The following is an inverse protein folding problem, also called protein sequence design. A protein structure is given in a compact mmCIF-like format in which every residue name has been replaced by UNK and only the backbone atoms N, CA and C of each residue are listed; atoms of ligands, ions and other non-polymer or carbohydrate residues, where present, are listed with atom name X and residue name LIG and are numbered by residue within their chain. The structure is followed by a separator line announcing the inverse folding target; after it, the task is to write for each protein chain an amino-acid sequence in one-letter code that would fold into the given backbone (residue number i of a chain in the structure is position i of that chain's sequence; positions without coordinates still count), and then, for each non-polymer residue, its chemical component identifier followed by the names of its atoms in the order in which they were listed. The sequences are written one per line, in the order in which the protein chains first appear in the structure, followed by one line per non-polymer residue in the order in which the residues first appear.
data_IF_439212287820
#
_entry.id   IF_439212287820
#
_cell.length_a   1.000
_cell.length_b   1.000
_cell.length_c   1.000
_cell.angle_alpha   90.00
_cell.angle_beta   90.00
_cell.angle_gamma   90.00
#
_symmetry.space_group_name_H-M   'P 1'
#
loop_
_entity.id
_entity.type
_entity.pdbx_description
1 polymer ?
#
# COMPACT_ATOMS: atom_id res chain seq x y z
N UNK A 1 55.53 12.75 20.47
CA UNK A 1 54.00 12.13 20.49
C UNK A 1 53.29 13.20 19.62
N UNK A 2 53.19 13.74 18.24
CA UNK A 2 52.76 14.56 17.42
C UNK A 2 52.29 14.14 16.05
N UNK A 3 52.64 13.28 15.88
CA UNK A 3 52.71 12.62 14.24
C UNK A 3 50.97 11.59 13.94
N UNK A 4 50.79 10.80 14.49
CA UNK A 4 49.39 10.04 14.74
C UNK A 4 47.81 11.25 14.74
N UNK A 5 48.05 12.01 15.27
CA UNK A 5 47.06 13.51 15.48
C UNK A 5 47.09 13.90 14.19
N UNK A 6 47.99 14.33 13.78
CA UNK A 6 47.73 14.99 12.30
C UNK A 6 47.62 14.19 10.99
N UNK A 7 47.87 12.81 11.13
CA UNK A 7 47.06 11.48 10.56
C UNK A 7 46.11 11.45 10.20
N UNK A 8 44.83 11.02 11.44
CA UNK A 8 43.58 11.14 12.00
C UNK A 8 42.98 12.74 11.48
N UNK A 9 43.72 13.77 11.66
CA UNK A 9 43.02 14.76 11.27
C UNK A 9 42.85 15.37 9.48
N UNK A 10 44.12 14.36 8.92
CA UNK A 10 44.32 14.75 7.72
C UNK A 10 43.40 13.91 6.91
N UNK A 11 43.26 12.04 7.66
CA UNK A 11 41.62 11.50 7.17
C UNK A 11 40.39 11.83 7.63
N UNK A 12 40.23 12.40 8.50
CA UNK A 12 39.10 13.32 8.88
C UNK A 12 38.81 14.24 7.17
N UNK A 13 39.66 15.56 7.26
CA UNK A 13 39.57 16.17 6.67
C UNK A 13 39.02 15.52 5.04
N UNK A 14 40.00 15.08 4.64
CA UNK A 14 39.93 14.14 3.44
C UNK A 14 38.58 13.50 3.44
N UNK A 15 38.18 12.79 4.41
CA UNK A 15 36.57 12.17 4.25
C UNK A 15 35.65 13.39 4.43
N UNK A 16 35.88 14.49 4.82
CA UNK A 16 34.74 15.88 5.04
C UNK A 16 35.05 16.25 2.90
N UNK A 17 36.10 16.20 2.46
CA UNK A 17 36.78 16.74 1.17
C UNK A 17 36.13 16.17 0.13
N UNK A 18 36.41 14.83 0.42
CA UNK A 18 35.21 13.63 -0.63
C UNK A 18 33.89 13.74 -0.35
N UNK A 19 33.22 14.04 0.47
CA UNK A 19 31.62 14.25 1.23
C UNK A 19 31.68 15.62 0.14
N UNK A 20 32.28 16.47 0.52
CA UNK A 20 32.33 18.26 -0.07
C UNK A 20 31.81 17.94 -1.49
N UNK A 21 33.08 16.95 -2.40
CA UNK A 21 32.99 16.76 -3.93
C UNK A 21 32.46 16.23 -4.07
N UNK A 22 31.88 14.99 -3.44
CA UNK A 22 30.53 14.14 -3.55
C UNK A 22 29.51 15.20 -4.02
N UNK A 23 29.14 16.23 -2.96
CA UNK A 23 27.81 16.71 -2.56
C UNK A 23 27.80 18.13 -4.18
N UNK A 24 29.01 18.13 -4.83
CA UNK A 24 28.71 18.55 -5.90
C UNK A 24 28.03 17.91 -7.18
N UNK A 25 28.30 16.57 -7.62
CA UNK A 25 27.69 15.56 -7.91
C UNK A 25 26.32 15.12 -7.66
N UNK A 26 25.51 15.66 -8.90
CA UNK A 26 23.92 15.32 -8.73
C UNK A 26 23.55 13.72 -9.42
N UNK A 27 23.03 12.78 -8.64
CA UNK A 27 22.81 12.01 -9.09
C UNK A 27 21.62 11.80 -10.47
N UNK A 28 21.84 11.75 -11.08
CA UNK A 28 20.09 11.47 -12.27
C UNK A 28 19.87 10.13 -12.50
N UNK A 29 18.67 10.15 -11.40
CA UNK A 29 18.24 9.11 -11.24
C UNK A 29 17.48 8.22 -12.25
N UNK A 30 16.92 9.21 -13.56
CA UNK A 30 16.52 9.01 -14.92
C UNK A 30 17.50 8.38 -15.46
N UNK A 31 19.12 8.81 -15.33
CA UNK A 31 19.76 8.27 -16.23
C UNK A 31 20.31 6.44 -15.87
N UNK A 32 20.26 6.34 -14.69
CA UNK A 32 20.46 4.96 -13.59
C UNK A 32 19.85 4.16 -14.16
N UNK A 33 20.11 3.11 -14.97
CA UNK A 33 19.23 2.42 -15.49
C UNK A 33 19.96 0.42 -15.34
N UNK A 34 19.44 -0.01 -14.83
CA UNK A 34 19.95 -1.15 -14.58
C UNK A 34 19.11 -2.44 -15.38
N UNK A 35 19.64 -3.96 -15.39
CA UNK A 35 18.76 -4.39 -16.47
C UNK A 35 17.85 -5.60 -15.89
N UNK A 36 16.78 -5.13 -16.15
CA UNK A 36 15.68 -6.08 -15.59
C UNK A 36 16.35 -7.78 -14.89
N UNK A 37 15.88 -7.95 -13.45
CA UNK A 37 16.03 -9.30 -13.31
C UNK A 37 14.91 -10.26 -14.12
N UNK A 38 16.01 -11.81 -14.19
CA UNK A 38 15.53 -12.65 -15.27
C UNK A 38 13.78 -13.10 -15.01
N UNK A 39 13.14 -12.98 -13.33
CA UNK A 39 12.17 -13.11 -13.13
C UNK A 39 11.14 -11.93 -13.45
N UNK A 40 11.14 -11.06 -14.20
CA UNK A 40 10.68 -10.00 -14.08
C UNK A 40 10.78 -9.80 -15.56
N UNK A 41 11.17 -10.64 -16.91
CA UNK A 41 11.16 -10.56 -18.32
C UNK A 41 10.13 -10.44 -18.97
N UNK A 42 9.04 -11.47 -18.20
CA UNK A 42 8.05 -11.77 -18.98
C UNK A 42 7.41 -10.65 -18.78
N UNK A 43 6.81 -9.98 -17.41
CA UNK A 43 6.19 -8.50 -17.19
C UNK A 43 6.63 -7.55 -18.08
N UNK A 44 7.93 -7.84 -18.19
CA UNK A 44 8.50 -6.39 -19.10
C UNK A 44 8.33 -6.72 -20.84
N UNK A 45 7.74 -8.08 -21.00
CA UNK A 45 7.07 -8.38 -22.93
C UNK A 45 5.64 -7.94 -22.55
N UNK A 46 5.02 -8.52 -21.38
CA UNK A 46 3.86 -8.26 -21.70
C UNK A 46 3.07 -7.04 -21.48
N UNK A 47 3.84 -6.01 -21.49
CA UNK A 47 3.43 -4.45 -21.26
C UNK A 47 3.07 -3.75 -22.31
N UNK A 48 2.68 -3.01 -22.44
CA UNK A 48 2.12 -2.44 -23.93
C UNK A 48 3.56 -1.37 -23.86
N UNK A 49 3.45 -0.75 -25.08
CA UNK A 49 4.78 -0.15 -25.70
C UNK A 49 5.11 1.12 -24.94
N UNK A 50 3.90 1.62 -24.90
CA UNK A 50 3.52 3.08 -23.92
C UNK A 50 4.27 2.89 -22.23
N UNK A 51 3.15 1.86 -21.99
CA UNK A 51 3.69 1.55 -20.76
C UNK A 51 5.05 1.18 -20.55
N UNK A 52 5.84 0.65 -21.04
CA UNK A 52 7.67 -0.06 -20.70
C UNK A 52 8.54 1.12 -21.15
N UNK A 53 7.89 2.26 -22.04
CA UNK A 53 9.01 3.47 -22.75
C UNK A 53 8.55 4.06 -20.92
N UNK A 54 7.01 4.58 -20.26
CA UNK A 54 6.85 5.77 -19.22
C UNK A 54 7.68 5.10 -18.43
N UNK A 55 7.73 3.21 -17.81
CA UNK A 55 8.53 2.96 -16.78
C UNK A 55 10.29 2.51 -17.24
N UNK A 56 10.79 2.65 -18.39
CA UNK A 56 12.01 2.64 -18.73
C UNK A 56 12.47 4.24 -18.87
N UNK A 57 11.99 5.12 -19.26
CA UNK A 57 12.55 6.98 -19.51
C UNK A 57 11.07 7.76 -18.98
N UNK A 58 10.37 7.09 -18.32
CA UNK A 58 9.74 8.43 -17.59
C UNK A 58 9.84 9.03 -16.31
N UNK A 59 8.56 9.78 -15.58
CA UNK A 59 9.17 10.35 -14.75
C UNK A 59 8.74 8.91 -13.25
N UNK A 60 8.08 8.22 -13.74
CA UNK A 60 7.70 6.76 -12.53
C UNK A 60 9.68 6.15 -12.97
N UNK A 61 10.17 6.36 -13.69
CA UNK A 61 11.74 5.42 -12.91
C UNK A 61 12.32 6.38 -12.14
N UNK A 62 12.34 7.65 -12.66
CA UNK A 62 13.23 8.51 -11.37
C UNK A 62 12.42 8.69 -10.35
N UNK A 63 11.41 8.65 -10.57
CA UNK A 63 11.18 8.08 -9.22
C UNK A 63 11.13 7.09 -7.59
N UNK A 64 11.49 5.38 -9.01
CA UNK A 64 11.80 4.42 -8.37
C UNK A 64 13.25 4.58 -8.02
N UNK A 65 14.32 5.07 -8.63
CA UNK A 65 15.70 5.12 -8.34
C UNK A 65 15.58 6.26 -7.14
N UNK A 66 14.82 7.14 -6.93
CA UNK A 66 15.03 8.44 -5.75
C UNK A 66 14.47 7.52 -4.48
N UNK A 67 13.15 7.13 -5.01
CA UNK A 67 12.61 6.15 -3.80
C UNK A 67 13.79 5.10 -3.15
N UNK A 68 14.03 4.27 -3.85
CA UNK A 68 15.10 3.00 -3.84
C UNK A 68 16.21 3.75 -3.21
N UNK A 69 16.75 4.48 -3.86
CA UNK A 69 18.46 5.30 -2.72
C UNK A 69 18.28 6.34 -1.36
N UNK A 70 16.64 6.59 -1.50
CA UNK A 70 16.47 7.09 0.05
C UNK A 70 15.85 5.81 1.01
N UNK A 71 15.88 5.10 0.52
CA UNK A 71 15.34 4.02 1.41
C UNK A 71 16.33 2.94 1.39
N UNK A 72 16.99 2.54 0.65
CA UNK A 72 18.29 0.80 0.30
C UNK A 72 18.78 0.94 2.07
N UNK A 73 19.17 1.85 2.53
CA UNK A 73 20.11 1.54 3.87
C UNK A 73 19.26 0.83 4.84
N UNK A 74 17.35 0.89 4.64
CA UNK A 74 16.90 0.27 5.99
C UNK A 74 16.32 -0.80 5.39
N UNK A 75 16.24 -0.94 3.96
CA UNK A 75 15.44 -2.37 3.80
C UNK A 75 16.27 -3.71 4.14
N UNK A 76 15.63 -4.79 5.02
CA UNK A 76 16.35 -5.92 4.87
C UNK A 76 16.60 -6.73 3.80
N UNK A 77 17.45 -7.78 4.00
CA UNK A 77 18.04 -8.33 3.20
C UNK A 77 16.61 -8.72 2.22
N UNK A 78 16.19 -9.12 1.20
CA UNK A 78 14.56 -10.35 0.68
C UNK A 78 15.03 -10.53 -0.69
N UNK A 79 16.22 -10.90 -0.95
CA UNK A 79 16.16 -12.07 -2.46
C UNK A 79 15.23 -12.68 -2.78
N UNK A 80 14.64 -13.84 -1.64
CA UNK A 80 13.88 -14.86 -2.50
C UNK A 80 12.43 -14.25 -2.60
N UNK A 81 12.36 -13.19 -1.70
CA UNK A 81 10.97 -12.88 -2.01
C UNK A 81 10.89 -11.57 -2.91
N UNK A 82 12.37 -10.78 -2.90
CA UNK A 82 12.18 -10.29 -4.67
C UNK A 82 11.85 -10.89 -5.61
N UNK A 83 12.82 -12.54 -5.72
CA UNK A 83 12.34 -13.36 -6.82
C UNK A 83 11.15 -14.25 -7.07
N UNK A 84 10.74 -14.03 -6.10
CA UNK A 84 9.22 -15.07 -5.88
C UNK A 84 8.33 -13.93 -6.32
N UNK A 85 8.60 -12.49 -6.23
CA UNK A 85 7.54 -11.54 -6.09
C UNK A 85 7.81 -10.75 -8.26
N UNK A 86 8.55 -11.22 -8.30
CA UNK A 86 8.72 -11.33 -10.17
C UNK A 86 8.35 -12.36 -10.61
N UNK A 87 8.57 -13.64 -10.33
CA UNK A 87 8.07 -14.91 -10.82
C UNK A 87 6.32 -14.71 -10.94
N UNK A 88 5.86 -14.26 -9.84
CA UNK A 88 4.36 -14.04 -9.33
C UNK A 88 3.65 -12.87 -10.75
N UNK A 89 4.56 -11.61 -10.60
CA UNK A 89 4.22 -10.63 -11.56
C UNK A 89 4.37 -11.20 -12.74
N UNK A 90 5.54 -11.52 -13.22
CA UNK A 90 5.78 -12.47 -14.89
C UNK A 90 4.41 -12.86 -14.99
N UNK A 91 4.11 -14.11 -14.27
CA UNK A 91 3.03 -14.92 -14.80
C UNK A 91 1.58 -14.47 -14.51
N UNK A 92 1.23 -13.47 -13.55
CA UNK A 92 -0.11 -12.62 -13.61
C UNK A 92 -0.35 -12.19 -15.26
N UNK A 93 0.78 -11.34 -15.17
CA UNK A 93 0.40 -10.28 -16.47
C UNK A 93 0.94 -11.13 -17.88
N UNK A 94 1.05 -12.39 -17.41
CA UNK A 94 0.93 -13.52 -18.72
C UNK A 94 -0.42 -13.74 -18.94
N UNK A 95 -0.98 -14.13 -18.05
CA UNK A 95 -2.51 -14.57 -18.12
C UNK A 95 -3.37 -14.12 -19.33
N UNK A 96 -3.90 -14.79 -19.97
CA UNK A 96 -5.10 -14.24 -20.99
C UNK A 96 -6.39 -13.26 -20.36
N UNK A 97 -6.25 -13.92 -19.21
CA UNK A 97 -7.50 -12.80 -18.29
C UNK A 97 -6.95 -11.56 -18.54
N UNK A 98 -5.62 -11.36 -18.65
CA UNK A 98 -5.10 -9.55 -18.24
C UNK A 98 -4.97 -9.41 -19.99
N UNK A 99 -4.23 -9.92 -20.88
CA UNK A 99 -3.75 -9.78 -21.96
C UNK A 99 -4.45 -10.72 -23.07
N UNK A 100 -6.10 -10.49 -23.47
CA UNK A 100 -6.68 -11.11 -24.55
C UNK A 100 -5.96 -11.23 -25.81
N UNK A 101 -5.27 -12.16 -26.52
CA UNK A 101 -4.80 -12.64 -27.86
C UNK A 101 -5.37 -11.56 -28.78
N UNK A 102 -6.55 -10.95 -28.56
CA UNK A 102 -6.93 -9.69 -29.94
C UNK A 102 -5.69 -9.24 -30.83
N UNK A 103 -5.42 -9.57 -31.78
CA UNK A 103 -4.69 -8.21 -32.46
C UNK A 103 -4.61 -7.03 -31.84
N UNK A 104 -3.31 -6.78 -31.68
CA UNK A 104 -3.56 -4.95 -31.53
C UNK A 104 -4.30 -4.00 -32.16
N UNK A 105 -4.50 -4.80 -33.55
CA UNK A 105 -5.34 -3.70 -34.51
C UNK A 105 -6.62 -3.46 -33.84
N UNK A 106 -7.00 -4.48 -33.05
CA UNK A 106 -8.41 -4.50 -32.90
C UNK A 106 -9.10 -3.28 -32.03
N UNK A 107 -8.11 -3.39 -31.08
CA UNK A 107 -8.38 -1.63 -30.28
C UNK A 107 -7.98 -0.55 -30.51
N UNK A 108 -7.58 -0.06 -31.85
CA UNK A 108 -7.85 0.92 -32.34
C UNK A 108 -6.55 2.33 -31.64
N UNK A 109 -7.52 3.64 -31.38
CA UNK A 109 -6.93 4.75 -30.29
C UNK A 109 -6.18 4.18 -29.18
N UNK A 110 -6.57 3.10 -28.80
CA UNK A 110 -6.55 2.54 -27.35
C UNK A 110 -5.67 1.23 -27.01
N UNK A 111 -4.93 1.07 -28.10
CA UNK A 111 -4.15 -0.26 -28.41
C UNK A 111 -3.07 -0.04 -27.24
N UNK A 112 -2.55 1.68 -27.23
CA UNK A 112 -1.04 1.22 -26.02
C UNK A 112 -1.66 1.97 -24.75
N UNK A 113 -2.86 1.60 -24.08
CA UNK A 113 -3.54 1.14 -22.85
C UNK A 113 -4.12 -0.21 -22.36
N UNK A 114 -3.82 -0.65 -23.52
CA UNK A 114 -4.26 -2.29 -23.72
C UNK A 114 -3.55 -2.96 -22.70
N UNK A 115 -4.07 -3.53 -21.52
CA UNK A 115 -3.37 -4.72 -20.71
C UNK A 115 -3.04 -4.34 -19.33
N UNK A 116 -2.51 -5.11 -18.78
CA UNK A 116 -2.18 -4.63 -17.32
C UNK A 116 -1.23 -3.83 -17.13
N UNK A 117 -1.37 -2.99 -15.98
CA UNK A 117 -0.81 -1.36 -15.62
C UNK A 117 0.08 -2.18 -14.82
N UNK A 118 1.42 -2.80 -15.04
CA UNK A 118 2.60 -2.99 -14.20
C UNK A 118 3.42 -1.86 -14.21
N UNK A 119 3.55 -0.43 -14.78
CA UNK A 119 4.91 0.18 -14.73
C UNK A 119 5.52 0.66 -13.52
N UNK A 120 4.34 1.31 -12.89
CA UNK A 120 5.97 0.91 -11.17
C UNK A 120 6.72 -0.53 -11.15
N UNK A 121 6.03 -1.47 -11.24
CA UNK A 121 7.03 -2.72 -11.31
C UNK A 121 8.13 -3.02 -12.19
N UNK A 122 7.82 -2.67 -13.37
CA UNK A 122 8.81 -2.39 -14.61
C UNK A 122 9.82 -1.40 -14.04
N UNK A 123 9.43 -0.01 -13.59
CA UNK A 123 10.75 1.02 -13.35
C UNK A 123 11.56 0.73 -12.39
N UNK A 124 10.51 -0.08 -11.38
CA UNK A 124 11.70 -0.62 -10.31
C UNK A 124 12.56 -1.65 -10.72
N UNK A 125 12.18 -3.13 -11.25
CA UNK A 125 12.71 -4.20 -11.74
C UNK A 125 13.98 -3.47 -12.23
N UNK A 126 14.06 -2.44 -13.04
CA UNK A 126 15.05 -1.03 -14.16
C UNK A 126 15.69 -0.39 -12.98
N UNK A 127 15.36 -0.38 -11.88
CA UNK A 127 15.99 1.25 -11.35
C UNK A 127 17.22 0.37 -9.67
N UNK A 128 17.46 -0.78 -9.54
CA UNK A 128 18.01 -1.70 -8.95
C UNK A 128 17.20 -2.43 -7.73
N UNK A 129 18.16 -3.06 -6.84
CA UNK A 129 17.64 -4.05 -6.44
C UNK A 129 16.99 -3.45 -4.87
N UNK A 130 16.83 -2.26 -4.24
CA UNK A 130 16.22 -1.31 -3.24
C UNK A 130 14.88 -1.30 -4.06
N UNK A 131 14.58 -1.27 -5.14
CA UNK A 131 13.19 0.04 -6.00
C UNK A 131 12.00 -1.45 -5.72
N UNK A 132 12.57 -2.52 -6.06
CA UNK A 132 11.39 -3.78 -6.02
C UNK A 132 10.77 -3.81 -3.93
N UNK A 133 11.86 -3.63 -3.30
CA UNK A 133 11.39 -3.34 -2.06
C UNK A 133 10.27 -2.54 -1.71
N UNK A 134 10.68 -1.62 -2.15
CA UNK A 134 9.69 0.13 -1.91
C UNK A 134 8.44 0.34 -2.88
N UNK A 135 8.67 -0.66 -4.40
CA UNK A 135 7.11 -1.07 -5.05
C UNK A 135 6.48 -1.87 -3.62
N UNK A 136 7.07 -2.94 -3.21
CA UNK A 136 6.17 -3.77 -2.47
C UNK A 136 5.36 -2.67 -0.91
N UNK A 137 5.88 -2.19 -1.13
CA UNK A 137 5.43 -1.08 0.22
C UNK A 137 4.58 -0.26 -0.33
N UNK A 138 4.49 0.74 -1.47
CA UNK A 138 3.54 0.87 -2.20
C UNK A 138 2.12 0.12 -2.44
N UNK A 139 2.62 -1.60 -2.79
CA UNK A 139 0.94 -2.52 -2.95
C UNK A 139 0.32 -2.26 -1.31
N UNK A 140 1.36 -2.31 -0.38
CA UNK A 140 0.62 -2.22 0.99
C UNK A 140 0.06 -1.30 1.19
N UNK A 141 0.28 -0.21 1.28
CA UNK A 141 -0.32 1.37 1.25
C UNK A 141 -1.18 1.28 0.49
N UNK A 142 -1.16 0.97 -1.01
CA UNK A 142 -2.44 0.89 -2.02
C UNK A 142 -3.81 -0.09 -0.97
N UNK A 143 -3.11 -0.95 -1.20
CA UNK A 143 -4.26 -2.39 -0.17
C UNK A 143 -5.13 -1.91 0.72
N UNK A 144 -4.39 -0.87 1.62
CA UNK A 144 -4.90 -0.63 2.79
C UNK A 144 -5.60 1.02 2.99
N UNK A 145 -4.92 1.96 2.14
CA UNK A 145 -5.58 3.05 1.87
C UNK A 145 -6.17 3.95 0.98
N UNK A 146 -6.68 4.35 0.90
CA UNK A 146 -7.35 5.20 -0.41
C UNK A 146 -6.30 6.15 -0.89
N UNK A 147 -6.35 6.55 -1.85
CA UNK A 147 -5.27 7.13 -2.89
C UNK A 147 -5.05 8.79 -2.22
N UNK A 148 -5.93 9.03 -1.63
CA UNK A 148 -5.49 10.51 -0.90
C UNK A 148 -4.71 9.88 -0.06
N UNK A 149 -5.04 9.22 1.01
CA UNK A 149 -4.16 8.85 2.56
C UNK A 149 -3.10 8.23 2.05
N UNK A 150 -2.69 7.57 1.28
CA UNK A 150 -1.92 6.66 0.49
C UNK A 150 -0.64 7.86 0.37
N UNK A 151 -1.24 8.92 -0.44
CA UNK A 151 -0.17 9.76 -0.98
C UNK A 151 0.64 10.34 0.34
N UNK A 152 -0.56 10.96 1.15
CA UNK A 152 -0.33 11.91 2.26
C UNK A 152 0.70 10.75 3.17
N UNK A 153 0.71 9.62 3.19
CA UNK A 153 1.60 8.81 4.19
C UNK A 153 2.77 8.95 3.63
N UNK A 154 2.69 8.65 1.98
CA UNK A 154 4.13 8.72 1.03
C UNK A 154 4.83 10.02 1.52
N UNK A 155 4.32 11.05 1.18
CA UNK A 155 4.65 12.42 1.43
C UNK A 155 5.95 12.66 2.91
N UNK A 156 4.48 11.56 4.06
CA UNK A 156 4.95 12.16 5.29
C UNK A 156 6.66 11.14 5.79
N UNK A 157 6.08 10.44 5.25
CA UNK A 157 7.56 8.59 4.99
C UNK A 157 8.66 9.57 4.15
N UNK A 158 8.91 10.11 3.32
CA UNK A 158 9.53 10.78 2.64
C UNK A 158 10.32 11.50 3.30
N UNK A 159 9.31 12.68 3.76
CA UNK A 159 9.61 13.34 4.38
C UNK A 159 10.66 13.30 5.45
N UNK A 160 10.24 12.48 6.54
CA UNK A 160 10.81 12.04 7.70
C UNK A 160 12.26 11.33 7.61
N UNK A 161 12.12 10.89 6.49
CA UNK A 161 13.63 9.84 5.89
C UNK A 161 14.19 10.86 5.48
N UNK A 162 14.38 12.10 4.86
CA UNK A 162 15.07 13.09 4.25
C UNK A 162 15.63 13.62 5.57
N UNK A 163 14.83 14.17 6.75
CA UNK A 163 14.78 14.62 7.56
C UNK A 163 15.77 13.44 9.09
N UNK A 164 15.97 12.25 8.54
CA UNK A 164 16.78 11.08 9.54
C UNK A 164 18.44 11.24 8.61
N UNK A 165 18.36 11.49 7.33
CA UNK A 165 19.43 11.63 6.45
C UNK A 165 19.94 12.70 6.82
N UNK A 166 19.46 13.83 6.93
CA UNK A 166 19.93 15.45 7.28
C UNK A 166 20.45 15.18 8.43
N UNK A 167 19.82 14.41 9.55
CA UNK A 167 20.49 14.47 11.13
C UNK A 167 21.85 13.57 10.93
N UNK A 168 21.70 12.43 10.78
CA UNK A 168 22.75 11.54 10.52
C UNK A 168 24.14 11.93 9.63
N UNK A 169 23.89 13.44 8.67
CA UNK A 169 25.25 14.06 8.08
C UNK A 169 25.65 14.85 9.14
N UNK A 170 24.86 15.56 9.91
CA UNK A 170 24.76 16.15 11.02
C UNK A 170 25.43 15.90 12.18
N UNK A 171 25.56 14.66 12.80
CA UNK A 171 26.22 13.51 13.47
C UNK A 171 27.35 12.82 13.04
N UNK A 172 27.57 13.36 11.61
CA UNK A 172 29.21 12.91 10.93
C UNK A 172 29.06 11.06 10.76
N UNK A 173 27.68 10.93 10.38
CA UNK A 173 27.66 9.52 10.25
C UNK A 173 27.91 9.02 8.85
N UNK A 174 28.22 7.87 8.41
CA UNK A 174 28.59 7.28 7.45
C UNK A 174 26.87 7.33 6.33
N UNK A 175 26.73 8.13 5.49
CA UNK A 175 25.72 8.02 4.46
C UNK A 175 26.15 7.77 3.27
N UNK A 176 25.32 6.65 2.84
CA UNK A 176 25.69 6.57 1.44
C UNK A 176 25.31 7.63 0.21
N UNK A 177 26.15 8.01 -0.85
CA UNK A 177 26.27 9.06 -1.63
C UNK A 177 25.08 8.85 -2.32
N UNK A 178 24.73 8.09 -3.07
CA UNK A 178 23.20 7.90 -3.59
C UNK A 178 21.93 8.03 -2.28
N UNK A 179 22.06 7.66 -1.26
CA UNK A 179 21.21 8.09 -0.22
C UNK A 179 21.52 10.03 0.14
N UNK A 180 22.54 10.40 -0.09
CA UNK A 180 22.64 11.64 0.09
C UNK A 180 21.98 12.61 -1.27
N UNK A 181 21.99 12.10 -2.32
CA UNK A 181 21.74 13.25 -3.26
C UNK A 181 20.64 12.82 -3.54
N UNK A 182 19.43 11.70 -3.28
CA UNK A 182 18.32 11.27 -3.23
C UNK A 182 17.40 12.54 -2.50
N UNK A 183 18.08 12.56 -0.95
CA UNK A 183 17.43 13.05 -0.24
C UNK A 183 17.28 14.75 -0.40
N UNK A 184 18.35 15.18 -1.32
CA UNK A 184 17.68 16.70 -1.81
C UNK A 184 17.21 16.89 -2.77
N UNK A 185 16.65 15.89 -3.64
CA UNK A 185 15.90 15.89 -4.83
C UNK A 185 14.72 15.75 -4.42
N UNK A 186 14.02 16.86 -5.27
CA UNK A 186 12.80 17.37 -5.13
C UNK A 186 11.63 15.87 -5.85
N UNK A 187 10.93 15.13 -4.33
CA UNK A 187 9.91 14.28 -4.73
C UNK A 187 8.49 14.83 -4.49
N UNK A 188 7.65 15.43 -5.51
CA UNK A 188 6.53 15.74 -5.65
C UNK A 188 5.23 14.70 -4.85
N UNK A 189 4.51 15.55 -5.10
CA UNK A 189 3.27 15.08 -4.32
C UNK A 189 2.36 14.21 -5.57
N UNK A 190 3.09 14.65 -6.90
CA UNK A 190 2.46 13.99 -8.02
C UNK A 190 3.66 12.77 -8.44
N UNK A 191 4.16 13.06 -8.33
CA UNK A 191 5.08 11.73 -8.65
C UNK A 191 5.07 10.75 -7.17
N UNK A 192 4.45 10.67 -6.01
CA UNK A 192 4.07 9.72 -5.57
C UNK A 192 2.32 9.50 -5.67
N UNK A 193 1.73 10.12 -6.35
CA UNK A 193 0.78 10.21 -6.72
C UNK A 193 0.50 8.91 -8.12
N UNK A 194 1.01 8.83 -9.47
CA UNK A 194 2.10 8.52 -10.01
C UNK A 194 2.49 6.80 -9.91
N UNK A 195 2.91 6.86 -8.45
CA UNK A 195 3.47 5.65 -8.19
C UNK A 195 2.62 4.71 -7.25
N UNK A 196 1.74 5.39 -6.48
CA UNK A 196 0.45 4.91 -5.99
C UNK A 196 -0.40 4.38 -7.09
N UNK A 197 -1.03 5.19 -7.91
CA UNK A 197 -1.74 4.41 -9.34
C UNK A 197 -1.54 3.41 -9.99
N UNK A 198 -0.26 3.50 -9.92
CA UNK A 198 0.45 2.50 -10.87
C UNK A 198 -0.06 1.04 -10.34
N UNK A 199 0.70 1.08 -8.73
CA UNK A 199 0.47 -0.26 -7.60
C UNK A 199 -1.00 -0.27 -7.46
N UNK A 200 -2.17 0.34 -7.72
CA UNK A 200 -2.84 -0.06 -7.08
C UNK A 200 -3.69 -0.69 -8.65
N UNK A 201 -3.32 0.45 -9.96
CA UNK A 201 -3.81 -0.36 -10.96
C UNK A 201 -3.26 -2.07 -11.06
N UNK A 202 -2.49 -2.72 -10.55
CA UNK A 202 -1.78 -3.96 -10.83
C UNK A 202 -2.40 -4.49 -9.54
N UNK A 203 -2.64 -4.27 -8.24
CA UNK A 203 -3.25 -4.99 -7.32
C UNK A 203 -5.08 -5.10 -8.22
N UNK A 204 -5.60 -4.39 -8.80
CA UNK A 204 -6.40 -4.82 -9.28
C UNK A 204 -6.65 -5.74 -10.17
N UNK A 205 -5.51 -5.77 -10.72
CA UNK A 205 -5.31 -6.78 -12.05
C UNK A 205 -4.65 -8.00 -11.32
N UNK A 206 -3.98 -7.90 -10.36
CA UNK A 206 -3.62 -9.39 -9.60
C UNK A 206 -4.88 -9.88 -8.83
N UNK A 207 -5.61 -9.03 -8.22
CA UNK A 207 -6.92 -9.62 -7.46
C UNK A 207 -8.03 -10.36 -8.34
N UNK A 208 -8.22 -10.16 -9.46
CA UNK A 208 -9.00 -10.69 -10.55
C UNK A 208 -8.53 -11.83 -11.28
N UNK A 209 -6.89 -12.34 -11.59
CA UNK A 209 -5.97 -13.37 -11.51
C UNK A 209 -6.11 -14.13 -10.62
N UNK A 210 -5.85 -13.97 -9.69
CA UNK A 210 -5.70 -14.81 -8.09
C UNK A 210 -7.00 -14.36 -7.03
N UNK A 211 -8.50 -14.15 -7.67
CA UNK A 211 -9.33 -14.09 -6.93
C UNK A 211 -9.93 -14.89 -5.85
N UNK A 212 -9.96 -16.42 -6.13
CA UNK A 212 -9.93 -17.42 -5.16
C UNK A 212 -9.41 -17.49 -3.95
N UNK A 213 -7.61 -17.23 -3.76
CA UNK A 213 -6.94 -16.92 -3.25
C UNK A 213 -6.87 -15.83 -2.78
N UNK A 214 -7.08 -14.99 -3.27
CA UNK A 214 -7.31 -13.23 -2.52
C UNK A 214 -9.06 -13.49 -1.61
N UNK A 215 -9.84 -13.88 -2.19
CA UNK A 215 -11.24 -14.31 -1.19
C UNK A 215 -10.83 -15.58 -0.41
N UNK A 216 -10.97 -16.45 -0.02
CA UNK A 216 -9.96 -17.08 1.06
C UNK A 216 -9.12 -16.46 2.01
N UNK A 217 -7.41 -15.74 1.57
CA UNK A 217 -7.18 -15.08 2.21
C UNK A 217 -8.09 -13.82 3.27
N UNK A 218 -9.12 -13.01 2.35
CA UNK A 218 -10.13 -12.26 2.43
C UNK A 218 -11.40 -12.51 3.89
N UNK A 219 -11.43 -13.89 3.54
CA UNK A 219 -12.47 -14.22 4.82
C UNK A 219 -11.84 -14.85 6.09
N UNK A 220 -10.56 -14.81 6.09
CA UNK A 220 -9.94 -15.00 7.56
C UNK A 220 -9.67 -13.94 7.51
N UNK A 221 -9.19 -12.97 7.01
CA UNK A 221 -8.98 -11.19 7.58
C UNK A 221 -9.80 -10.98 7.70
N UNK A 222 -11.50 -11.13 7.65
CA UNK A 222 -12.72 -10.41 8.34
C UNK A 222 -12.89 -11.02 9.84
N UNK A 223 -12.29 -12.22 10.14
CA UNK A 223 -12.67 -13.20 11.01
C UNK A 223 -11.56 -12.74 12.43
N UNK A 224 -10.48 -11.97 12.06
CA UNK A 224 -9.46 -11.37 12.62
C UNK A 224 -9.85 -9.97 13.17
N UNK A 225 -9.14 -10.08 14.48
CA UNK A 225 -9.20 -8.48 15.07
C UNK A 225 -7.60 -8.60 15.48
N UNK A 226 -6.92 -7.61 14.22
CA UNK A 226 -5.69 -8.02 15.07
C UNK A 226 -4.74 -6.22 14.04
N UNK A 227 -3.86 -5.43 14.99
CA UNK A 227 -3.47 -4.59 14.31
C UNK A 227 -2.31 -4.56 13.17
N UNK A 228 -2.45 -4.45 12.52
CA UNK A 228 -0.73 -3.93 11.12
C UNK A 228 0.25 -3.51 12.53
N UNK A 229 -0.06 -2.03 13.50
CA UNK A 229 0.79 -1.59 13.71
C UNK A 229 0.25 -0.89 14.98
N UNK A 230 0.15 -0.57 16.43
CA UNK A 230 -0.08 0.14 17.05
C UNK A 230 0.53 1.64 17.77
N UNK A 231 1.67 1.87 16.73
CA UNK A 231 2.42 3.31 16.87
C UNK A 231 1.71 4.09 15.70
N UNK A 232 1.11 5.38 16.24
CA UNK A 232 0.47 5.97 15.54
C UNK A 232 1.28 6.90 15.11
N UNK A 233 3.18 7.01 15.34
CA UNK A 233 3.48 7.80 14.51
C UNK A 233 3.96 7.06 12.67
N UNK A 234 3.32 8.27 12.09
CA UNK A 234 3.26 7.24 10.53
C UNK A 234 4.74 6.63 9.75
N UNK A 235 5.52 7.50 10.68
CA UNK A 235 6.81 7.04 9.68
C UNK A 235 6.97 5.64 10.49
N UNK A 236 7.49 5.65 11.88
CA UNK A 236 7.71 4.63 12.31
C UNK A 236 6.95 3.42 12.11
N UNK A 237 5.41 3.29 12.24
CA UNK A 237 4.33 2.73 11.83
C UNK A 237 4.57 1.94 10.87
N UNK A 238 4.88 2.65 9.34
CA UNK A 238 5.14 2.31 8.01
C UNK A 238 6.67 1.37 7.76
N UNK A 239 7.06 1.95 8.51
CA UNK A 239 8.93 1.13 8.57
C UNK A 239 8.79 0.09 9.43
N UNK A 240 8.33 -0.01 10.42
CA UNK A 240 7.88 -1.12 11.30
C UNK A 240 7.23 -2.40 10.39
N UNK A 241 5.87 -1.89 9.76
CA UNK A 241 4.79 -2.84 8.91
C UNK A 241 5.45 -3.62 7.96
N UNK A 242 5.96 -2.66 7.23
CA UNK A 242 7.00 -2.45 5.98
C UNK A 242 8.39 -4.01 6.08
N UNK A 243 9.12 -3.41 7.13
CA UNK A 243 10.04 -4.39 7.44
C UNK A 243 9.49 -6.20 8.42
N UNK A 244 8.85 -5.93 9.14
CA UNK A 244 8.15 -7.38 9.52
C UNK A 244 7.73 -8.04 8.77
N UNK A 245 6.51 -7.51 7.19
CA UNK A 245 6.04 -8.05 6.60
C UNK A 245 7.27 -8.54 5.62
N UNK A 246 7.66 -7.89 5.08
CA UNK A 246 9.08 -8.32 3.89
C UNK A 246 10.02 -9.54 5.05
N UNK A 247 10.57 -9.26 5.93
CA UNK A 247 11.26 -10.21 6.74
C UNK A 247 10.76 -11.21 6.86
N UNK A 248 9.33 -11.51 7.30
CA UNK A 248 8.27 -12.66 7.25
C UNK A 248 7.72 -13.32 6.31
N UNK A 249 7.83 -12.68 4.99
CA UNK A 249 7.67 -13.36 3.92
C UNK A 249 8.84 -14.25 3.27
N UNK A 250 10.09 -13.11 3.40
CA UNK A 250 11.35 -14.00 3.07
C UNK A 250 11.39 -15.20 3.54
N UNK A 251 11.30 -15.51 4.80
CA UNK A 251 11.42 -16.53 5.69
C UNK A 251 10.44 -17.82 5.06
N UNK A 252 9.05 -17.64 5.18
CA UNK A 252 8.04 -18.14 4.65
C UNK A 252 8.42 -18.70 2.83
N UNK A 253 8.73 -18.30 2.32
CA UNK A 253 9.27 -18.10 0.99
C UNK A 253 10.12 -19.99 0.76
N UNK A 254 11.12 -19.31 2.08
CA UNK A 254 12.25 -20.25 1.97
C UNK A 254 11.85 -21.91 2.93
N UNK A 255 10.34 -21.76 3.11
CA UNK A 255 10.04 -23.10 3.83
C UNK A 255 10.27 -22.78 5.38
N UNK A 256 10.84 -22.11 6.12
CA UNK A 256 10.19 -21.83 7.30
C UNK A 256 9.26 -21.36 8.19
N UNK A 257 8.53 -22.34 9.10
CA UNK A 257 7.09 -21.36 9.67
C UNK A 257 7.87 -20.11 10.23
N UNK A 258 6.65 -19.53 10.27
CA UNK A 258 6.38 -17.87 11.01
C UNK A 258 4.80 -17.83 11.70
N UNK A 259 5.01 -17.41 12.65
CA UNK A 259 3.61 -16.78 13.59
C UNK A 259 3.47 -15.58 13.50
N UNK A 260 2.44 -14.89 13.41
CA UNK A 260 1.78 -13.43 12.90
C UNK A 260 1.53 -13.20 14.52
N UNK A 261 2.75 -11.58 14.30
CA UNK A 261 2.33 -11.17 15.54
C UNK A 261 1.88 -10.11 15.66
N UNK A 262 1.54 -9.47 13.88
CA UNK A 262 0.98 -8.25 14.00
C UNK A 262 0.39 -8.46 12.56
N UNK A 263 -0.67 -8.01 11.81
CA UNK A 263 -1.46 -8.07 10.95
C UNK A 263 -0.45 -7.40 9.58
N UNK A 264 0.76 -7.30 9.62
CA UNK A 264 1.70 -6.28 8.52
C UNK A 264 1.86 -7.87 7.68
N UNK A 265 2.16 -9.16 7.84
CA UNK A 265 1.91 -9.90 7.02
C UNK A 265 1.13 -10.49 6.41
N UNK A 266 -0.34 -10.31 6.51
CA UNK A 266 -1.68 -10.62 6.70
C UNK A 266 -1.31 -9.96 5.54
N UNK A 267 -1.51 -8.53 5.64
CA UNK A 267 -1.99 -7.44 5.10
C UNK A 267 -0.83 -7.98 2.85
N UNK A 268 0.96 -8.27 3.64
CA UNK A 268 1.30 -8.11 2.61
C UNK A 268 1.08 -9.50 1.66
N UNK A 269 0.65 -10.86 2.06
CA UNK A 269 -0.21 -11.55 1.35
C UNK A 269 -0.95 -11.31 0.63
N UNK A 270 -1.63 -10.30 0.81
CA UNK A 270 -2.85 -9.29 0.06
C UNK A 270 -2.46 -8.63 -0.74
N UNK A 271 -1.06 -7.84 -0.67
CA UNK A 271 -1.10 -6.64 -1.59
C UNK A 271 0.20 -7.78 -2.52
N UNK A 272 0.79 -8.81 -2.43
CA UNK A 272 1.92 -8.72 -2.70
C UNK A 272 1.56 -10.21 -4.01
N UNK A 273 0.39 -10.91 -3.42
CA UNK A 273 0.24 -12.28 -3.96
C UNK A 273 0.23 -13.34 -4.07
N UNK A 274 1.39 -13.73 -2.80
CA UNK A 274 1.73 -14.59 -2.23
C UNK A 274 1.47 -15.18 -1.35
N UNK A 275 1.21 -16.70 -1.56
CA UNK A 275 -0.56 -17.67 -0.22
C UNK A 275 0.33 -18.91 -0.07
N UNK A 276 1.24 -18.60 1.06
CA UNK A 276 1.67 -19.19 2.04
C UNK A 276 0.32 -20.14 2.41
N UNK A 277 0.70 -21.54 2.99
CA UNK A 277 -0.38 -22.51 4.18
C UNK A 277 -0.30 -21.89 5.44
N UNK A 278 -1.72 -21.30 5.80
CA UNK A 278 -2.20 -20.98 6.84
C UNK A 278 -2.37 -21.57 7.99
N UNK A 279 -1.95 -21.13 9.68
CA UNK A 279 -2.63 -22.46 10.46
C UNK A 279 -3.50 -21.47 11.31
N UNK A 280 -4.79 -21.60 11.51
CA UNK A 280 -5.46 -20.70 12.10
C UNK A 280 -5.84 -21.37 13.80
N UNK A 281 -5.22 -20.58 14.81
CA UNK A 281 -5.17 -20.97 16.24
C UNK A 281 -6.69 -20.80 16.81
N UNK A 282 -7.64 -21.41 16.42
CA UNK A 282 -8.96 -21.19 17.52
C UNK A 282 -9.28 -22.10 18.49
N UNK A 283 -10.70 -22.08 18.34
CA UNK A 283 -10.97 -23.47 19.23
C UNK A 283 -10.38 -24.51 19.01
N UNK A 284 -10.29 -25.26 17.39
CA UNK A 284 -9.33 -26.25 17.10
C UNK A 284 -8.55 -25.33 15.94
N UNK A 285 -7.32 -25.69 15.85
CA UNK A 285 -6.36 -25.40 15.00
C UNK A 285 -6.82 -25.56 14.23
N UNK A 286 -7.00 -24.92 12.32
CA UNK A 286 -7.50 -25.28 11.62
C UNK A 286 -6.55 -25.45 10.42
N UNK A 287 -5.46 -26.27 9.66
CA UNK A 287 -5.08 -26.18 8.33
C UNK A 287 -5.61 -25.24 7.58
N UNK A 288 -5.15 -24.52 6.84
CA UNK A 288 -5.81 -23.77 5.56
C UNK A 288 -4.37 -24.14 4.50
N UNK A 289 -4.97 -25.30 3.19
CA UNK A 289 -3.78 -24.93 2.25
C UNK A 289 -4.33 -24.15 0.99
N UNK A 290 -3.71 -23.58 0.82
CA UNK A 290 -3.24 -22.34 -0.10
C UNK A 290 -2.05 -23.23 -1.36
N UNK A 291 -1.83 -24.12 -1.12
CA UNK A 291 -0.72 -24.58 -1.92
C UNK A 291 0.22 -23.93 -3.26
N UNK A 292 0.42 -22.70 -2.72
CA UNK A 292 1.23 -21.76 -3.74
C UNK A 292 2.60 -22.35 -3.90
N UNK A 293 2.87 -22.64 -4.68
CA UNK A 293 4.21 -23.07 -5.84
C UNK A 293 5.63 -22.09 -5.59
N UNK A 294 5.44 -21.14 -5.11
CA UNK A 294 6.45 -19.61 -4.73
C UNK A 294 6.61 -19.91 -3.48
N UNK A 295 6.13 -20.89 -2.22
CA UNK A 295 6.11 -20.99 -1.21
C UNK A 295 7.29 -22.50 -0.78
N UNK A 296 8.08 -23.11 -0.74
CA UNK A 296 8.70 -23.90 -0.73
C UNK A 296 7.75 -24.68 1.30
N UNK A 297 7.45 -26.21 1.19
CA UNK A 297 7.13 -26.80 1.72
C UNK A 297 7.87 -26.52 3.09
N UNK A 298 6.84 -26.23 4.23
CA UNK A 298 6.88 -26.25 5.54
C UNK A 298 7.05 -24.60 5.92
N UNK A 299 7.14 -23.76 4.66
CA UNK A 299 6.48 -22.37 4.49
C UNK A 299 4.89 -21.91 5.46
N UNK A 300 4.76 -22.15 6.87
CA UNK A 300 3.35 -21.88 7.09
C UNK A 300 3.19 -20.84 8.14
N UNK A 301 2.57 -20.39 7.86
CA UNK A 301 2.01 -18.69 8.70
C UNK A 301 0.92 -19.25 9.63
N UNK A 302 1.58 -19.15 11.11
CA UNK A 302 0.76 -19.25 11.99
C UNK A 302 -0.25 -18.24 12.59
N UNK A 303 -1.77 -18.04 12.28
CA UNK A 303 -2.22 -17.06 12.93
C UNK A 303 -2.81 -17.44 14.71
N UNK A 304 -2.81 -16.34 15.39
CA UNK A 304 -3.09 -16.50 16.63
C UNK A 304 -3.95 -15.74 16.80
N UNK A 305 -5.84 -16.39 16.98
CA UNK A 305 -6.89 -15.45 17.31
C UNK A 305 -6.93 -14.91 18.80
N UNK A 306 -6.14 -13.85 19.39
CA UNK A 306 -7.10 -13.48 20.22
C UNK A 306 -6.32 -12.05 19.95
N UNK A 307 -6.89 -10.49 20.12
CA UNK A 307 -7.37 -9.37 20.23
C UNK A 307 -8.59 -8.86 21.10
N UNK A 308 -9.05 -9.42 21.99
CA UNK A 308 -10.21 -8.88 22.50
C UNK A 308 -10.73 -7.31 22.75
N UNK A 309 -10.92 -6.83 21.99
CA UNK A 309 -11.23 -5.18 22.28
C UNK A 309 -12.87 -5.08 21.68
N UNK A 310 -13.23 -4.69 22.69
CA UNK A 310 -14.95 -3.93 22.54
C UNK A 310 -15.09 -3.55 21.85
N UNK A 311 -14.22 -2.46 21.03
CA UNK A 311 -14.65 -1.42 20.53
C UNK A 311 -14.26 -1.23 19.50
N UNK A 312 -13.54 -2.04 18.45
CA UNK A 312 -13.03 -2.46 17.09
C UNK A 312 -13.52 -3.37 16.26
N UNK A 313 -13.49 -2.83 14.91
CA UNK A 313 -14.44 -3.47 13.85
C UNK A 313 -13.38 -4.31 13.60
N UNK A 314 -14.60 -5.64 13.41
CA UNK A 314 -13.47 -7.07 12.87
C UNK A 314 -12.69 -6.63 11.66
N UNK A 315 -11.75 -7.07 11.52
CA UNK A 315 -10.89 -7.05 10.57
C UNK A 315 -9.03 -6.75 11.17
N UNK A 316 -8.12 -6.56 10.11
CA UNK A 316 -6.95 -5.71 9.88
C UNK A 316 -7.23 -4.41 9.89
N UNK A 317 -6.91 -3.93 11.23
CA UNK A 317 -6.89 -2.38 11.95
C UNK A 317 -5.34 -2.09 11.39
N UNK A 318 -5.57 -0.64 10.51
CA UNK A 318 -4.15 -0.26 11.10
C UNK A 318 -4.65 1.58 10.88
N UNK A 319 -3.98 2.35 12.01
CA UNK A 319 -4.17 3.81 12.78
C UNK A 319 -2.48 4.05 12.17
N UNK A 320 -3.42 5.07 12.17
CA UNK A 320 -1.91 6.71 11.59
C UNK A 320 -2.47 8.10 11.91
N UNK A 321 -1.83 8.89 12.42
CA UNK A 321 -1.86 10.32 12.84
C UNK A 321 -1.31 10.89 11.62
N UNK A 322 -2.09 11.38 10.34
CA UNK A 322 -1.68 12.13 9.25
C UNK A 322 -1.89 13.25 8.93
N UNK A 323 -0.68 14.40 9.02
CA UNK A 323 -0.62 15.55 9.04
C UNK A 323 -0.94 16.29 7.79
N UNK A 324 -0.70 15.42 7.09
CA UNK A 324 -0.94 15.96 5.48
C UNK A 324 -2.27 15.91 4.47
N UNK A 325 -3.25 15.32 5.76
CA UNK A 325 -4.48 15.49 5.22
C UNK A 325 -5.44 16.31 4.96
N UNK A 326 -4.83 17.60 5.61
CA UNK A 326 -5.78 18.96 6.17
C UNK A 326 -6.05 19.40 5.52
N UNK A 327 -7.36 19.84 5.36
CA UNK A 327 -7.90 21.51 4.97
C UNK A 327 -8.11 21.99 5.79
N UNK A 328 -8.17 22.24 6.98
CA UNK A 328 -8.23 23.37 7.99
C UNK A 328 -7.94 22.75 9.30
N UNK A 329 -7.03 22.12 10.09
CA UNK A 329 -7.19 21.72 11.60
C UNK A 329 -5.85 21.04 11.98
N UNK A 330 -5.94 20.01 13.03
CA UNK A 330 -4.81 19.72 14.02
C UNK A 330 -4.62 18.55 12.95
N UNK A 331 -3.74 16.87 13.31
CA UNK A 331 -3.50 15.78 13.00
C UNK A 331 -4.93 14.84 13.22
N UNK A 332 -5.18 14.48 12.06
CA UNK A 332 -6.60 13.53 12.18
C UNK A 332 -5.84 12.23 12.32
N UNK A 333 -6.18 11.24 13.89
CA UNK A 333 -6.09 10.02 13.09
C UNK A 333 -6.54 8.86 12.45
N UNK A 334 -6.50 8.55 11.98
CA UNK A 334 -7.15 7.61 11.07
C UNK A 334 -6.77 6.26 11.28
N UNK A 335 -8.12 5.44 11.21
CA UNK A 335 -7.85 3.86 11.88
C UNK A 335 -8.79 3.40 10.94
N UNK A 336 -8.50 2.47 9.95
CA UNK A 336 -9.36 1.34 8.58
C UNK A 336 -8.60 0.11 9.28
N UNK A 337 -10.36 -0.43 8.59
CA UNK A 337 -10.15 -1.63 9.32
C UNK A 337 -10.38 -2.72 7.93
N UNK A 338 -9.83 -3.19 7.27
CA UNK A 338 -9.38 -4.28 5.94
C UNK A 338 -10.70 -5.38 6.02
N UNK A 339 -11.55 -4.26 5.80
CA UNK A 339 -13.22 -5.38 5.88
C UNK A 339 -14.21 -5.89 4.78
N UNK A 340 -14.85 -6.49 4.51
CA UNK A 340 -15.58 -6.76 2.94
C UNK A 340 -16.37 -5.61 2.71
N UNK A 341 -16.99 -4.33 3.22
CA UNK A 341 -17.52 -3.52 3.27
C UNK A 341 -17.24 -2.41 3.32
N UNK A 342 -15.82 -2.04 3.59
CA UNK A 342 -15.61 -0.14 3.19
C UNK A 342 -16.01 0.57 2.29
N UNK A 343 -17.34 0.51 1.66
CA UNK A 343 -17.63 1.10 0.65
C UNK A 343 -18.99 0.89 0.96
N UNK A 344 -20.08 0.10 1.75
CA UNK A 344 -21.08 0.35 2.40
C UNK A 344 -21.43 1.11 3.16
N UNK A 345 -22.09 1.93 3.59
CA UNK A 345 -23.31 2.56 4.26
C UNK A 345 -23.91 1.72 4.85
N UNK A 346 -24.14 1.61 6.24
CA UNK A 346 -24.75 0.85 7.15
C UNK A 346 -26.47 1.62 7.28
N UNK A 347 -27.10 1.00 7.14
CA UNK A 347 -28.64 1.56 7.06
C UNK A 347 -28.49 2.74 7.94
N UNK A 348 -28.17 2.98 9.08
CA UNK A 348 -27.95 3.46 9.91
C UNK A 348 -27.16 4.77 9.28
N UNK A 349 -25.84 5.17 8.77
CA UNK A 349 -25.11 6.00 8.25
C UNK A 349 -25.70 6.58 6.85
N UNK A 350 -26.67 5.38 6.16
CA UNK A 350 -27.49 6.16 5.00
C UNK A 350 -28.38 7.14 5.97
N UNK A 351 -29.37 6.66 6.48
CA UNK A 351 -30.27 7.32 7.87
C UNK A 351 -29.65 8.75 8.33
N UNK A 352 -28.27 8.68 8.35
CA UNK A 352 -27.64 10.01 9.11
C UNK A 352 -27.00 10.85 7.94
N UNK A 353 -27.29 10.14 6.94
CA UNK A 353 -26.47 10.98 5.51
C UNK A 353 -27.89 11.86 4.83
N UNK A 354 -28.83 10.78 5.17
CA UNK A 354 -30.55 11.46 4.19
C UNK A 354 -30.68 12.44 5.67
N UNK A 355 -30.97 12.05 6.71
CA UNK A 355 -30.94 13.06 7.97
C UNK A 355 -30.15 14.61 7.77
N UNK A 356 -28.90 14.12 7.73
CA UNK A 356 -28.14 15.70 7.24
C UNK A 356 -28.72 16.76 5.84
N UNK A 357 -28.69 15.80 5.06
CA UNK A 357 -29.36 16.64 3.82
C UNK A 357 -30.48 17.12 4.01
N UNK A 358 -31.57 16.52 4.73
CA UNK A 358 -32.82 17.28 4.74
C UNK A 358 -32.88 18.22 6.04
N UNK A 359 -31.61 18.38 6.87
CA UNK A 359 -31.60 19.27 7.52
C UNK A 359 -31.07 20.65 7.23
N UNK A 360 -30.12 20.39 5.75
CA UNK A 360 -29.68 22.10 5.05
C UNK A 360 -30.54 22.85 4.34
N UNK A 361 -31.87 22.41 4.13
CA UNK A 361 -32.73 23.09 3.50
C UNK A 361 -33.85 23.81 4.65
N UNK A 362 -34.03 24.68 4.40
CA UNK A 362 -34.77 25.66 6.06
C UNK A 362 -35.92 25.33 6.15
N UNK A 363 -36.58 24.80 7.29
CA UNK A 363 -37.63 24.83 8.04
C UNK A 363 -38.54 23.31 7.82
N UNK A 364 -38.24 22.45 9.16
CA UNK A 364 -38.83 21.09 8.59
C UNK A 364 -40.37 21.16 9.27
N UNK A 365 -40.86 20.29 8.10
CA UNK A 365 -42.71 20.60 8.85
C UNK A 365 -42.76 19.89 9.95
N UNK A 366 -44.07 20.22 10.45
CA UNK A 366 -44.24 19.78 11.39
C UNK A 366 -44.30 17.92 11.59
N UNK A 367 -44.33 17.29 10.88
CA UNK A 367 -44.94 16.05 10.88
C UNK A 367 -43.55 15.12 11.11
N UNK A 368 -42.53 15.72 10.77
CA UNK A 368 -40.91 14.83 11.01
C UNK A 368 -40.49 14.90 12.18
N UNK A 369 -41.22 15.99 13.18
CA UNK A 369 -40.94 15.73 14.69
C UNK A 369 -41.54 14.62 15.20
N UNK A 370 -42.62 14.20 14.88
CA UNK A 370 -43.19 13.13 14.84
C UNK A 370 -42.66 11.05 14.82
N UNK A 371 -42.19 11.52 13.66
CA UNK A 371 -41.05 10.35 12.97
C UNK A 371 -39.75 9.90 14.09
N UNK A 372 -39.08 11.30 14.74
CA UNK A 372 -38.16 11.16 14.90
C UNK A 372 -38.22 10.54 16.58
N UNK A 373 -39.61 10.48 17.08
CA UNK A 373 -40.19 9.68 18.53
C UNK A 373 -40.39 8.54 18.34
N UNK A 374 -40.98 8.39 17.30
CA UNK A 374 -40.83 6.66 16.87
C UNK A 374 -39.94 5.48 16.84
N UNK A 375 -38.91 6.39 15.95
CA UNK A 375 -37.01 5.76 15.70
C UNK A 375 -36.88 5.17 17.16
N UNK A 376 -37.13 5.55 18.42
CA UNK A 376 -36.55 4.90 19.41
C UNK A 376 -37.03 4.01 20.21
N UNK A 377 -37.83 3.12 19.37
CA UNK A 377 -38.49 1.49 19.53
C UNK A 377 -37.82 0.35 18.35
N UNK A 378 -37.64 -0.28 18.90
CA UNK A 378 -37.08 -1.73 17.88
C UNK A 378 -37.81 -2.22 17.39
N UNK A 379 -37.62 -1.76 15.91
CA UNK A 379 -38.73 -1.97 14.79
C UNK A 379 -39.44 -3.84 14.31
N UNK A 380 -40.32 -3.58 13.77
CA UNK A 380 -40.66 -4.77 13.24
C UNK A 380 -40.99 -4.67 11.76
N UNK A 381 -40.59 -5.92 11.03
CA UNK A 381 -41.02 -6.19 10.14
C UNK A 381 -41.28 -5.50 9.08
N UNK A 382 -43.23 -4.82 9.61
CA UNK A 382 -44.04 -3.85 9.04
C UNK A 382 -43.53 -2.40 9.14
N UNK A 383 -43.13 -1.87 9.89
CA UNK A 383 -42.63 -0.76 9.70
C UNK A 383 -41.54 -0.71 8.78
N UNK A 384 -40.92 -1.05 8.39
CA UNK A 384 -39.51 -0.86 7.52
C UNK A 384 -40.09 -0.65 5.96
N UNK A 385 -41.39 -0.98 5.51
CA UNK A 385 -41.78 -1.27 4.85
C UNK A 385 -42.70 0.25 4.32
N UNK A 386 -43.22 0.98 5.49
CA UNK A 386 -44.02 2.13 5.66
C UNK A 386 -42.97 3.60 5.70
N UNK A 387 -42.13 3.23 5.76
CA UNK A 387 -40.73 4.35 6.24
C UNK A 387 -40.02 4.30 4.86
N UNK A 388 -39.66 3.39 4.18
CA UNK A 388 -39.35 3.32 2.69
C UNK A 388 -40.28 3.98 1.82
N UNK A 389 -41.72 3.78 1.82
CA UNK A 389 -42.35 4.02 0.88
C UNK A 389 -42.93 5.77 1.59
N UNK A 390 -42.54 6.36 2.54
CA UNK A 390 -43.01 7.87 3.33
C UNK A 390 -41.52 8.36 2.35
N UNK A 391 -40.31 7.58 2.82
CA UNK A 391 -38.77 8.18 2.15
C UNK A 391 -38.95 8.15 0.28
N UNK A 392 -39.14 7.44 -0.01
CA UNK A 392 -39.80 7.30 -1.54
C UNK A 392 -40.57 8.35 -2.12
N UNK A 393 -41.80 8.66 -1.26
CA UNK A 393 -42.66 9.88 -1.77
C UNK A 393 -42.22 10.72 -1.35
N UNK A 394 -41.32 11.26 -0.51
CA UNK A 394 -40.73 12.40 -0.18
C UNK A 394 -39.23 12.64 -1.31
N UNK A 395 -38.75 11.71 -1.45
CA UNK A 395 -37.79 12.15 -2.77
C UNK A 395 -38.12 12.68 -3.87
N UNK A 396 -39.54 11.60 -4.50
CA UNK A 396 -40.12 11.62 -5.70
C UNK A 396 -40.91 12.85 -5.62
N UNK A 397 -41.43 13.87 -4.35
CA UNK A 397 -42.02 15.26 -4.65
C UNK A 397 -40.73 16.30 -4.68
N UNK A 398 -39.75 15.82 -4.25
CA UNK A 398 -38.32 17.00 -4.00
C UNK A 398 -37.90 17.05 -5.77
N UNK A 399 -37.47 15.47 -6.24
CA UNK A 399 -37.30 15.68 -7.83
C UNK A 399 -38.35 15.96 -8.67
N UNK A 400 -39.50 16.94 -8.64
CA UNK A 400 -41.00 16.96 -9.19
C UNK A 400 -40.48 18.78 -9.24
N UNK A 401 -39.95 19.65 -8.52
CA UNK A 401 -39.69 20.92 -8.01
C UNK A 401 -37.87 21.31 -8.37
N UNK A 402 -37.33 20.56 -9.40
CA UNK A 402 -36.53 20.79 -9.92
C UNK A 402 -36.21 20.74 -11.72
#
# INVERSE_FOLDING_TARGET
MGSISKLTTALASATSELTLAAANLNVDFSLVKFEAPQEYLALGQNLSKKRREDAELGSIHATAGKLAALFSPIIPRIPNLARAYGIRVSEISSSPLLNPQVSRSGYGIFADSVGVDATSIWAAATSGPAAVPVHLLGCMLARHWSANEAISIWVEVVAKRKIEIAASIESNDSVLFETYSAARQELTRSHLADWDSSARAWLESADEVYKVQNRQLRLILDNINLPVDTNLDPYQSVMAAWNSAMSTLENLIIGMPQRAQDAAALLALSAWHIYPDLLALGSCPTPIEMNDKLVEKGGTLTIGLTYESPDREEGISWALSLAHLRYYGDPTTLSKSLTQDGSRISFNELTIVALGSLGTSGEPPKDLLDLGLEMGAPFSSKSMSSLTLALASAVLQHCEEF
#
